data_IF_577891757086
#
_entry.id   IF_577891757086
#
_cell.length_a   1.000
_cell.length_b   1.000
_cell.length_c   1.000
_cell.angle_alpha   90.00
_cell.angle_beta   90.00
_cell.angle_gamma   90.00
#
_symmetry.space_group_name_H-M   'P 1'
#
loop_
_entity.id
_entity.type
_entity.pdbx_description
1 polymer ?
#
# COMPACT_ATOMS: atom_id res chain seq x y z
N UNK A 1 -7.04 9.93 10.46
CA UNK A 1 -6.76 8.87 9.06
C UNK A 1 -5.55 7.53 9.89
N UNK A 2 -4.34 7.97 9.69
CA UNK A 2 -3.53 7.75 10.35
C UNK A 2 -3.37 6.51 11.89
N UNK A 3 -3.52 7.39 12.65
CA UNK A 3 -4.21 6.76 14.00
C UNK A 3 -5.10 6.07 14.36
N UNK A 4 -6.38 5.71 13.01
CA UNK A 4 -7.45 4.77 13.24
C UNK A 4 -6.90 3.46 11.69
N UNK A 5 -5.59 4.06 11.29
CA UNK A 5 -5.24 2.91 10.78
C UNK A 5 -4.35 2.13 11.52
N UNK A 6 -3.56 2.84 12.31
CA UNK A 6 -2.62 2.34 13.61
C UNK A 6 -3.21 1.18 14.72
N UNK A 7 -3.82 1.37 14.35
CA UNK A 7 -5.34 0.86 15.90
C UNK A 7 -6.10 -0.30 15.06
N UNK A 8 -6.21 -0.33 13.85
CA UNK A 8 -7.06 -1.31 13.10
C UNK A 8 -6.14 -2.31 12.63
N UNK A 9 -5.22 -1.80 12.23
CA UNK A 9 -4.19 -2.84 11.45
C UNK A 9 -3.55 -3.36 12.23
N UNK A 10 -3.46 -2.68 13.50
CA UNK A 10 -2.38 -3.17 14.25
C UNK A 10 -0.77 -3.68 14.04
N UNK A 11 -0.10 -2.45 13.32
CA UNK A 11 1.14 -2.62 12.32
C UNK A 11 1.66 -1.66 13.51
N UNK A 12 3.47 -2.17 13.21
CA UNK A 12 4.44 -1.26 14.07
C UNK A 12 5.48 -0.24 13.26
N UNK A 13 5.37 -0.32 12.62
CA UNK A 13 5.75 0.60 11.08
C UNK A 13 4.52 1.21 10.35
N UNK A 14 4.22 2.73 10.08
CA UNK A 14 3.41 3.16 9.41
C UNK A 14 4.30 4.57 8.08
N UNK A 15 4.19 3.74 6.93
CA UNK A 15 4.79 4.41 5.88
C UNK A 15 3.55 5.06 5.00
N UNK A 16 3.91 6.41 4.20
CA UNK A 16 3.06 7.28 3.44
C UNK A 16 3.69 7.90 2.34
N UNK A 17 3.19 7.93 1.03
CA UNK A 17 3.34 8.53 0.46
C UNK A 17 2.80 9.76 -0.64
N UNK A 18 3.57 10.77 -0.40
CA UNK A 18 2.65 11.72 -0.33
C UNK A 18 3.03 12.59 -1.80
N UNK A 19 4.00 12.08 -2.81
CA UNK A 19 3.93 12.59 -4.04
C UNK A 19 4.29 11.67 -4.81
N UNK A 20 3.25 10.92 -5.47
CA UNK A 20 3.06 9.90 -6.67
C UNK A 20 2.22 9.41 -7.14
N UNK A 21 2.10 9.01 -8.38
CA UNK A 21 1.13 9.07 -9.23
C UNK A 21 0.86 7.63 -8.87
N UNK A 22 -0.10 6.09 -8.83
CA UNK A 22 -0.16 5.21 -8.24
C UNK A 22 0.64 4.36 -9.77
N UNK A 23 0.60 4.97 -10.71
CA UNK A 23 0.95 4.33 -11.74
C UNK A 23 2.99 4.38 -11.42
N UNK A 24 3.46 4.94 -10.77
CA UNK A 24 4.80 5.41 -10.91
C UNK A 24 5.22 4.40 -9.97
N UNK A 25 6.92 3.58 -10.72
CA UNK A 25 7.12 2.47 -10.12
C UNK A 25 7.40 2.76 -8.40
N UNK A 26 7.00 1.48 -7.80
CA UNK A 26 7.74 1.82 -6.10
C UNK A 26 8.76 2.35 -6.10
N UNK A 27 9.83 2.00 -6.18
CA UNK A 27 11.28 2.31 -5.89
C UNK A 27 11.60 3.38 -6.45
N UNK A 28 10.79 4.67 -7.25
CA UNK A 28 11.06 5.87 -7.97
C UNK A 28 10.29 6.69 -7.27
N UNK A 29 9.00 6.36 -5.93
CA UNK A 29 8.02 7.47 -5.62
C UNK A 29 9.04 7.71 -4.52
N UNK A 30 8.48 9.34 -3.61
CA UNK A 30 9.25 9.93 -3.05
C UNK A 30 10.62 9.71 -3.11
N UNK A 31 11.48 9.84 -3.84
CA UNK A 31 12.96 10.48 -4.42
C UNK A 31 13.21 11.71 -3.63
N UNK A 32 12.17 12.97 -3.92
CA UNK A 32 12.34 14.10 -3.40
C UNK A 32 11.80 13.61 -2.32
N UNK A 33 12.40 13.84 -1.14
CA UNK A 33 11.63 14.55 0.17
C UNK A 33 10.54 15.67 0.18
N UNK A 34 9.20 15.01 0.71
CA UNK A 34 8.52 15.94 0.78
C UNK A 34 8.45 16.74 2.16
N UNK A 35 8.32 17.85 2.55
CA UNK A 35 8.49 18.44 3.74
C UNK A 35 7.05 18.05 4.73
N UNK A 36 6.11 17.74 3.94
CA UNK A 36 4.74 17.29 4.87
C UNK A 36 4.99 15.65 5.87
N UNK A 37 5.84 15.24 4.87
CA UNK A 37 6.15 13.82 5.83
C UNK A 37 6.77 14.39 7.30
N UNK A 38 7.36 15.23 7.57
CA UNK A 38 7.66 15.82 8.74
C UNK A 38 6.60 16.16 9.62
N UNK A 39 5.58 16.76 9.09
CA UNK A 39 4.49 17.39 10.33
C UNK A 39 3.33 16.22 10.11
N UNK A 40 3.71 15.36 9.93
CA UNK A 40 2.82 14.09 10.09
C UNK A 40 2.97 13.06 11.24
N UNK A 41 2.23 13.40 12.61
CA UNK A 41 2.39 12.51 13.29
C UNK A 41 2.27 11.49 13.39
N UNK A 42 2.92 10.00 14.07
CA UNK A 42 2.53 8.68 13.97
C UNK A 42 3.01 8.08 12.36
N UNK A 43 3.99 8.92 11.83
CA UNK A 43 4.28 7.84 10.63
C UNK A 43 5.89 7.99 10.67
N UNK A 44 6.20 6.86 10.15
CA UNK A 44 8.03 6.37 9.95
C UNK A 44 8.67 6.68 8.96
N UNK A 45 8.06 7.23 8.10
CA UNK A 45 8.56 8.03 6.93
C UNK A 45 7.79 7.81 5.34
N UNK A 46 8.66 7.96 4.28
CA UNK A 46 7.81 7.80 2.77
C UNK A 46 8.62 6.40 2.46
N UNK A 47 7.83 6.04 0.65
CA UNK A 47 8.28 4.70 0.44
C UNK A 47 9.57 4.49 0.45
N UNK A 48 10.46 5.81 -0.34
CA UNK A 48 12.11 5.49 0.19
C UNK A 48 12.65 4.94 1.84
N UNK A 49 12.32 5.36 2.62
CA UNK A 49 12.46 4.89 3.99
C UNK A 49 11.86 3.55 4.77
N UNK A 50 10.36 3.08 3.58
CA UNK A 50 9.72 1.54 3.45
C UNK A 50 10.97 0.75 2.52
N UNK A 51 11.31 1.19 1.91
CA UNK A 51 12.27 0.38 1.16
C UNK A 51 13.82 -0.06 1.99
N UNK A 52 14.13 1.34 2.49
CA UNK A 52 15.29 0.97 3.42
C UNK A 52 15.37 0.25 4.32
N UNK A 53 14.05 0.23 4.98
CA UNK A 53 13.97 -0.56 6.13
C UNK A 53 13.76 -1.67 5.96
N UNK A 54 12.77 -2.45 4.52
CA UNK A 54 12.58 -3.48 4.19
C UNK A 54 13.64 -4.35 4.13
N UNK A 55 15.31 -3.60 3.87
CA UNK A 55 16.18 -4.22 4.09
C UNK A 55 16.94 -4.44 5.19
N UNK A 56 16.21 -4.23 6.03
CA UNK A 56 16.65 -4.80 7.46
C UNK A 56 15.95 -5.59 8.22
N UNK A 57 14.78 -6.18 7.35
CA UNK A 57 13.88 -7.15 8.20
C UNK A 57 13.92 -8.36 7.78
N UNK A 58 13.65 -9.45 8.53
CA UNK A 58 13.97 -10.65 7.94
C UNK A 58 12.54 -11.39 7.25
N UNK A 59 11.50 -10.62 7.83
CA UNK A 59 10.17 -11.14 8.04
C UNK A 59 9.20 -10.11 7.30
N UNK A 60 8.22 -9.45 6.69
CA UNK A 60 7.32 -8.47 6.70
C UNK A 60 6.00 -9.20 6.13
N UNK A 61 5.03 -8.47 6.80
CA UNK A 61 3.96 -8.69 6.30
C UNK A 61 3.24 -7.03 6.15
N UNK A 62 3.27 -6.73 5.30
CA UNK A 62 2.66 -5.27 4.52
C UNK A 62 1.29 -5.19 4.36
N UNK A 63 1.33 -3.67 5.11
CA UNK A 63 -0.50 -3.66 5.23
C UNK A 63 -0.43 -2.60 4.17
N UNK A 64 -1.64 -2.43 3.12
CA UNK A 64 -1.90 -1.25 2.25
C UNK A 64 -3.38 -0.97 2.24
N UNK A 65 -3.17 0.27 2.33
CA UNK A 65 -4.34 0.80 2.32
C UNK A 65 -4.91 0.71 0.85
N UNK A 66 -5.54 0.11 0.12
CA UNK A 66 -6.49 0.32 -1.36
C UNK A 66 -5.45 -0.24 -1.88
N UNK A 67 -5.55 -1.23 -3.26
CA UNK A 67 -4.29 -1.38 -4.12
C UNK A 67 -3.49 -0.37 -4.99
N UNK A 68 -4.21 0.90 -5.28
CA UNK A 68 -3.62 2.09 -5.91
C UNK A 68 -2.35 2.59 -4.85
N UNK A 69 -3.04 2.56 -3.19
CA UNK A 69 -1.74 2.74 -2.06
C UNK A 69 -0.31 2.28 -2.34
N UNK A 70 0.00 0.52 -2.93
CA UNK A 70 1.38 0.30 -3.40
C UNK A 70 1.55 0.21 -4.54
N UNK A 71 0.46 0.15 -5.78
CA UNK A 71 0.75 0.27 -6.84
C UNK A 71 -0.41 -0.45 -8.00
N UNK A 72 -0.81 0.43 -8.92
CA UNK A 72 -1.85 -0.49 -10.24
C UNK A 72 -1.08 -0.78 -11.38
N UNK A 73 0.43 -0.58 -11.05
CA UNK A 73 0.80 -2.02 -12.23
C UNK A 73 1.48 -3.16 -11.61
N UNK A 74 1.21 -4.35 -12.13
CA UNK A 74 0.96 -5.58 -11.61
C UNK A 74 2.48 -5.62 -11.75
N UNK A 75 3.15 -5.72 -13.11
CA UNK A 75 4.64 -6.09 -13.07
C UNK A 75 5.54 -5.19 -12.34
N UNK A 76 5.59 -4.36 -11.98
CA UNK A 76 6.06 -3.34 -10.66
C UNK A 76 5.74 -4.10 -9.43
N UNK A 77 4.60 -4.28 -9.01
CA UNK A 77 4.40 -5.03 -7.70
C UNK A 77 5.08 -6.51 -7.80
N UNK A 78 5.06 -7.35 -8.94
CA UNK A 78 5.82 -8.64 -8.93
C UNK A 78 7.69 -8.04 -8.91
N UNK A 79 7.65 -7.34 -9.77
CA UNK A 79 9.46 -6.88 -9.35
C UNK A 79 9.49 -6.40 -7.89
N UNK A 80 8.61 -5.92 -7.40
CA UNK A 80 8.82 -5.14 -5.95
C UNK A 80 8.63 -6.69 -5.22
N UNK A 81 7.91 -7.84 -5.46
CA UNK A 81 7.92 -9.05 -4.83
C UNK A 81 9.04 -9.57 -4.73
N UNK A 82 9.66 -9.77 -5.89
CA UNK A 82 10.69 -10.37 -6.48
C UNK A 82 11.88 -9.93 -5.39
N UNK A 83 12.38 -8.73 -5.45
CA UNK A 83 13.46 -8.06 -4.94
C UNK A 83 13.56 -7.70 -3.38
N UNK A 84 12.08 -7.98 -2.78
CA UNK A 84 11.75 -8.07 -1.06
C UNK A 84 11.47 -8.90 -0.71
N UNK A 85 12.13 -10.29 -1.26
CA UNK A 85 11.33 -11.93 -0.76
C UNK A 85 11.33 -12.02 0.54
N UNK A 86 11.71 -11.06 1.80
CA UNK A 86 11.21 -11.05 3.04
C UNK A 86 9.83 -10.67 3.20
N UNK A 87 8.88 -10.11 2.14
CA UNK A 87 7.87 -9.73 1.88
C UNK A 87 6.80 -11.04 1.94
N UNK A 88 6.56 -11.80 2.83
CA UNK A 88 5.75 -12.71 3.14
C UNK A 88 4.59 -13.17 2.67
N UNK A 89 4.19 -11.79 3.41
CA UNK A 89 2.50 -11.32 2.58
C UNK A 89 1.93 -9.99 2.62
N UNK A 90 1.15 -9.60 1.63
CA UNK A 90 0.94 -8.21 1.49
C UNK A 90 -0.51 -8.09 2.02
N UNK A 91 -1.39 -7.54 2.50
CA UNK A 91 -2.69 -7.06 3.25
C UNK A 91 -3.27 -6.22 2.33
N UNK A 92 -4.41 -6.19 1.37
CA UNK A 92 -4.71 -4.95 1.26
C UNK A 92 -5.96 -4.88 2.28
N UNK A 93 -6.03 -3.74 2.41
CA UNK A 93 -6.97 -3.08 3.55
C UNK A 93 -8.30 -2.41 2.43
N UNK A 94 -9.46 -3.04 1.91
CA UNK A 94 -10.08 -2.24 1.51
C UNK A 94 -11.31 -2.14 2.19
N UNK A 95 -11.90 -2.68 3.61
CA UNK A 95 -12.83 -2.52 4.21
C UNK A 95 -13.17 -1.03 4.77
N UNK A 96 -13.01 0.04 4.02
CA UNK A 96 -13.94 1.31 4.46
C UNK A 96 -14.99 1.05 3.10
N UNK A 97 -14.29 0.38 1.73
CA UNK A 97 -14.80 0.63 0.34
C UNK A 97 -16.20 -0.54 0.38
N UNK A 98 -15.47 -1.89 0.42
CA UNK A 98 -15.77 -2.48 0.11
C UNK A 98 -15.96 -3.99 1.23
N UNK A 99 -15.79 -3.58 2.47
CA UNK A 99 -15.69 -4.26 3.55
C UNK A 99 -15.17 -5.72 3.50
N UNK A 100 -14.25 -6.00 2.82
CA UNK A 100 -13.26 -7.01 2.13
C UNK A 100 -11.96 -6.55 2.87
N UNK A 101 -10.86 -8.02 3.02
CA UNK A 101 -9.38 -7.71 3.37
C UNK A 101 -9.16 -9.02 1.94
N UNK A 102 -7.69 -8.27 1.37
CA UNK A 102 -7.57 -9.41 0.02
C UNK A 102 -5.75 -9.57 1.30
N UNK A 103 -5.71 -11.21 1.18
CA UNK A 103 -4.26 -11.69 1.37
C UNK A 103 -3.86 -12.43 0.39
N UNK A 104 -2.38 -12.01 -0.22
CA UNK A 104 -1.44 -12.15 -1.05
C UNK A 104 -0.23 -12.89 -0.22
N UNK A 105 -0.12 -14.14 -0.48
CA UNK A 105 0.77 -14.67 -0.43
C UNK A 105 1.87 -14.56 -1.10
N UNK A 106 2.94 -13.92 -0.80
CA UNK A 106 3.59 -13.62 -2.02
C UNK A 106 5.22 -14.43 -2.61
N UNK A 107 4.88 -15.86 -1.77
CA UNK A 107 5.76 -16.96 -2.43
C UNK A 107 5.02 -17.54 -3.12
N UNK A 108 3.59 -17.60 -3.17
CA UNK A 108 2.96 -18.49 -4.34
C UNK A 108 2.42 -17.65 -5.55
N UNK A 109 2.73 -16.16 -5.34
CA UNK A 109 2.15 -15.17 -6.26
C UNK A 109 3.54 -15.59 -7.13
N UNK A 110 4.82 -15.42 -6.82
CA UNK A 110 6.03 -15.46 -7.42
C UNK A 110 5.96 -16.88 -8.25
N UNK A 111 5.04 -17.75 -8.31
CA UNK A 111 5.01 -19.04 -8.78
C UNK A 111 3.83 -19.14 -9.33
N UNK A 112 2.86 -18.57 -9.28
CA UNK A 112 1.47 -18.47 -9.77
C UNK A 112 1.07 -16.72 -9.52
N UNK A 113 1.03 -15.98 -10.65
CA UNK A 113 0.21 -14.99 -10.52
C UNK A 113 -1.46 -15.22 -10.69
N UNK A 114 -2.14 -15.11 -9.52
CA UNK A 114 -3.30 -15.26 -9.94
C UNK A 114 -4.00 -14.45 -9.27
N UNK A 115 -3.73 -13.73 -7.88
CA UNK A 115 -4.24 -13.12 -7.01
C UNK A 115 -4.13 -11.32 -7.59
N UNK A 116 -2.65 -11.43 -8.14
CA UNK A 116 -1.92 -10.28 -8.48
C UNK A 116 -2.86 -9.02 -9.94
N UNK A 117 -3.64 -10.22 -10.35
CA UNK A 117 -4.27 -9.72 -11.44
C UNK A 117 -5.74 -8.54 -10.84
N UNK A 118 -5.84 -8.64 -9.54
CA UNK A 118 -6.95 -7.81 -9.00
C UNK A 118 -6.12 -5.91 -8.99
N UNK A 119 -4.83 -6.21 -9.35
CA UNK A 119 -4.23 -4.84 -9.46
C UNK A 119 -4.08 -4.16 -10.77
N UNK A 120 -4.22 -4.90 -11.49
CA UNK A 120 -4.28 -4.30 -12.84
C UNK A 120 -5.36 -3.61 -13.50
N UNK A 121 -5.11 -2.87 -14.40
CA UNK A 121 -5.87 -1.83 -14.69
C UNK A 121 -7.02 -0.76 -13.93
N UNK A 122 -6.64 -0.61 -12.33
CA UNK A 122 -7.37 0.17 -11.62
C UNK A 122 -6.56 1.76 -11.73
N UNK A 123 -7.55 2.67 -12.65
CA UNK A 123 -7.14 3.80 -12.83
C UNK A 123 -7.01 4.95 -11.72
N UNK A 124 -8.02 4.88 -10.30
CA UNK A 124 -8.68 5.99 -9.99
C UNK A 124 -7.63 5.31 -7.91
N UNK A 125 -7.81 6.00 -7.12
CA UNK A 125 -7.60 6.08 -6.20
C UNK A 125 -9.35 5.73 -5.13
N UNK A 126 -9.70 5.33 -4.71
CA UNK A 126 -11.10 4.95 -3.80
C UNK A 126 -10.75 6.79 -3.29
N UNK A 127 -11.68 7.49 -3.41
CA UNK A 127 -11.63 8.77 -2.47
C UNK A 127 -12.78 7.93 -1.10
N UNK A 128 -12.20 8.30 0.23
CA UNK A 128 -12.69 7.39 1.64
C UNK A 128 -13.80 8.61 1.82
N UNK A 129 -13.88 9.65 1.31
CA UNK A 129 -15.16 10.81 1.45
C UNK A 129 -16.52 10.26 1.00
N UNK A 130 -17.41 9.17 1.97
CA UNK A 130 -18.89 8.82 0.93
C UNK A 130 -19.38 9.78 0.25
N UNK A 131 -19.90 9.00 -0.87
CA UNK A 131 -20.88 9.68 -1.19
C UNK A 131 -22.35 9.26 -0.50
N UNK A 132 -22.48 9.91 0.65
CA UNK A 132 -24.39 10.49 1.31
C UNK A 132 -24.77 10.52 0.06
N UNK A 133 -25.80 9.19 0.10
CA UNK A 133 -26.97 9.80 -0.97
C UNK A 133 -27.47 10.73 -0.69
N UNK A 134 -27.77 11.65 -1.32
CA UNK A 134 -29.22 12.59 -1.25
C UNK A 134 -30.20 12.19 -0.89
N UNK A 135 -30.55 12.71 -0.05
CA UNK A 135 -32.06 12.10 0.49
C UNK A 135 -33.07 12.81 -0.62
N UNK A 136 -33.66 11.68 -1.57
CA UNK A 136 -34.96 12.23 -2.54
C UNK A 136 -35.82 12.46 -1.94
N UNK A 137 -36.04 14.52 -2.09
CA UNK A 137 -37.38 14.64 -1.87
C UNK A 137 -38.82 14.43 -2.10
#
# INVERSE_FOLDING_TARGET
MITGLKNRSSVKYIYVTVSCNAKTPINRRDLKKNMIIGELSGVNGDAQDLIKELAKMSKVCLVVIDSAGLTTNMSDLESFIREHRNIEKIIIDTLAHDNQVNVVECAEEIVKPKSLFKFDGREELFHRSKMLPTPTS
#
